data_IF_001785783865
#
_entry.id   IF_001785783865
#
_cell.length_a   1.000
_cell.length_b   1.000
_cell.length_c   1.000
_cell.angle_alpha   90.00
_cell.angle_beta   90.00
_cell.angle_gamma   90.00
#
_symmetry.space_group_name_H-M   'P 1'
#
loop_
_entity.id
_entity.type
_entity.pdbx_description
1 polymer ?
#
# COMPACT_ATOMS: atom_id res chain seq x y z
N UNK A 1 -1.78 29.64 -14.10
CA UNK A 1 -1.16 29.36 -12.67
C UNK A 1 -0.15 29.83 -12.62
N UNK A 2 0.37 31.32 -12.31
CA UNK A 2 1.60 31.94 -11.96
C UNK A 2 2.46 31.10 -10.92
N UNK A 3 1.80 30.77 -9.40
CA UNK A 3 2.68 30.03 -8.34
C UNK A 3 3.50 28.67 -9.44
N UNK A 4 2.86 27.96 -10.52
CA UNK A 4 4.10 26.79 -10.47
C UNK A 4 5.18 27.85 -11.50
N UNK A 5 5.45 28.99 -11.66
CA UNK A 5 6.49 29.34 -12.60
C UNK A 5 7.55 30.33 -11.66
N UNK A 6 6.99 30.27 -10.43
CA UNK A 6 8.06 30.87 -9.55
C UNK A 6 9.41 30.08 -9.59
N UNK A 7 10.44 31.06 -9.02
CA UNK A 7 11.92 30.79 -9.33
C UNK A 7 12.51 29.81 -8.14
N UNK A 8 11.45 29.55 -6.97
CA UNK A 8 11.96 28.98 -6.54
C UNK A 8 11.11 27.16 -6.50
N UNK A 9 10.49 27.26 -7.65
CA UNK A 9 9.81 25.93 -7.88
C UNK A 9 10.65 25.50 -9.06
N UNK A 10 10.35 23.66 -9.07
CA UNK A 10 11.48 23.15 -10.04
C UNK A 10 10.59 22.85 -11.47
N UNK A 11 11.84 23.05 -12.68
CA UNK A 11 10.52 22.79 -13.88
C UNK A 11 10.18 21.54 -13.12
N UNK A 12 8.94 21.55 -14.68
CA UNK A 12 8.59 20.09 -14.82
C UNK A 12 7.36 19.61 -15.96
N UNK A 13 7.78 18.90 -16.18
CA UNK A 13 7.30 17.77 -17.27
C UNK A 13 6.14 16.90 -16.70
N UNK A 14 4.99 17.27 -18.18
CA UNK A 14 3.67 16.29 -18.02
C UNK A 14 3.62 15.39 -18.99
N UNK A 15 3.16 14.51 -18.58
CA UNK A 15 2.51 13.12 -19.27
C UNK A 15 1.39 12.89 -19.17
N UNK A 16 0.59 13.22 -19.53
CA UNK A 16 -1.22 13.65 -19.63
C UNK A 16 -1.16 11.62 -20.34
N UNK A 17 -1.77 10.92 -19.38
CA UNK A 17 -1.89 9.52 -19.74
C UNK A 17 -2.99 9.45 -21.13
N UNK A 18 -3.38 8.21 -22.13
CA UNK A 18 -4.32 8.54 -23.28
C UNK A 18 -4.72 7.19 -23.39
N UNK A 19 -5.73 6.70 -22.45
CA UNK A 19 -6.52 7.44 -21.98
C UNK A 19 -6.39 8.21 -20.59
N UNK A 20 -6.88 9.09 -20.07
CA UNK A 20 -6.73 8.97 -18.66
C UNK A 20 -7.28 7.86 -17.72
N UNK A 21 -7.17 7.92 -17.02
CA UNK A 21 -8.04 6.57 -15.87
C UNK A 21 -8.55 6.63 -14.70
N UNK A 22 -9.75 6.62 -14.17
CA UNK A 22 -10.65 6.15 -13.66
C UNK A 22 -9.75 5.41 -12.37
N UNK A 23 -9.67 5.86 -10.84
CA UNK A 23 -8.59 5.27 -9.76
C UNK A 23 -9.57 3.90 -9.38
N UNK A 24 -11.07 4.27 -9.86
CA UNK A 24 -11.99 3.08 -9.52
C UNK A 24 -11.87 1.66 -10.80
N UNK A 25 -11.20 2.10 -11.81
CA UNK A 25 -11.29 1.47 -12.52
C UNK A 25 -9.48 0.84 -12.55
N UNK A 26 -8.76 0.96 -11.74
CA UNK A 26 -7.56 0.90 -11.80
C UNK A 26 -7.21 -1.34 -11.58
N UNK A 27 -6.15 -1.63 -12.37
CA UNK A 27 -5.37 -2.53 -11.92
C UNK A 27 -4.30 -3.01 -11.71
N UNK A 28 -4.03 -3.86 -11.64
CA UNK A 28 -2.39 -4.28 -11.24
C UNK A 28 -1.72 -4.06 -12.44
N UNK A 29 -2.21 -4.19 -13.81
CA UNK A 29 -1.10 -4.06 -15.45
C UNK A 29 -1.39 -2.47 -15.41
N UNK A 30 -2.11 -1.45 -14.71
CA UNK A 30 -2.00 0.30 -14.43
C UNK A 30 -0.82 0.64 -13.81
N UNK A 31 -0.87 -0.35 -12.59
CA UNK A 31 0.33 -0.06 -11.43
C UNK A 31 1.82 -0.63 -12.28
N UNK A 32 1.77 -2.04 -13.32
CA UNK A 32 2.94 -2.30 -14.08
C UNK A 32 3.07 -0.94 -15.45
N UNK A 33 2.18 -0.14 -15.98
CA UNK A 33 2.17 0.60 -16.47
C UNK A 33 2.87 2.29 -16.04
N UNK A 34 2.47 2.22 -14.88
CA UNK A 34 3.35 3.28 -14.00
C UNK A 34 4.91 3.17 -13.72
N UNK A 35 4.81 2.11 -12.91
CA UNK A 35 6.15 1.42 -13.32
C UNK A 35 7.20 2.15 -14.10
N UNK A 36 6.66 1.03 -14.52
CA UNK A 36 7.67 1.18 -16.49
C UNK A 36 7.72 2.73 -16.98
N UNK A 37 6.94 3.68 -16.91
CA UNK A 37 6.57 5.05 -17.21
C UNK A 37 8.04 5.95 -16.24
N UNK A 38 7.26 5.77 -15.18
CA UNK A 38 8.90 5.96 -14.30
C UNK A 38 10.27 5.69 -14.73
N UNK A 39 10.28 4.22 -14.90
CA UNK A 39 11.43 4.10 -15.00
C UNK A 39 12.33 3.74 -15.95
N UNK A 40 11.28 4.33 -17.65
CA UNK A 40 11.70 4.78 -18.71
C UNK A 40 12.39 5.69 -18.75
N UNK A 41 12.00 7.07 -17.77
CA UNK A 41 12.04 8.51 -17.20
C UNK A 41 12.99 8.39 -16.31
N UNK A 42 13.72 7.74 -15.68
CA UNK A 42 14.48 7.63 -14.54
C UNK A 42 15.66 8.56 -14.45
N UNK A 43 16.34 8.41 -15.81
CA UNK A 43 17.49 9.44 -15.34
C UNK A 43 17.71 10.69 -16.28
N UNK A 44 16.30 10.79 -16.77
CA UNK A 44 16.18 11.93 -17.04
C UNK A 44 15.47 13.16 -16.45
N UNK A 45 14.59 12.60 -15.22
CA UNK A 45 14.56 13.70 -14.30
C UNK A 45 15.05 13.46 -12.54
N UNK A 46 14.96 14.85 -12.00
CA UNK A 46 15.11 14.26 -10.31
C UNK A 46 14.46 13.25 -9.12
N UNK A 47 13.30 13.36 -9.41
CA UNK A 47 11.89 13.14 -9.12
C UNK A 47 10.63 12.86 -10.03
N UNK A 48 9.86 12.07 -9.16
CA UNK A 48 8.57 11.72 -9.95
C UNK A 48 7.13 12.09 -9.14
N UNK A 49 6.21 12.92 -9.33
CA UNK A 49 4.77 13.13 -9.03
C UNK A 49 3.71 12.55 -9.50
N UNK A 50 3.12 11.33 -9.21
CA UNK A 50 2.13 10.77 -9.64
C UNK A 50 0.54 11.29 -9.86
N UNK A 51 -0.34 11.93 -10.40
CA UNK A 51 -1.31 12.65 -10.24
C UNK A 51 -2.53 11.46 -10.32
N UNK A 52 -2.96 11.26 -9.27
CA UNK A 52 -3.88 9.68 -9.24
C UNK A 52 -4.94 10.00 -8.33
N UNK A 53 -6.32 9.30 -9.00
CA UNK A 53 -7.30 9.45 -8.60
C UNK A 53 -7.62 8.92 -7.23
N UNK A 54 -8.53 9.31 -6.00
CA UNK A 54 -8.25 9.09 -4.69
C UNK A 54 -8.48 7.71 -4.46
N UNK A 55 -9.67 7.12 -5.03
CA UNK A 55 -10.36 6.02 -4.50
C UNK A 55 -9.04 5.21 -4.24
N UNK A 56 -8.10 4.58 -5.50
CA UNK A 56 -7.40 3.69 -5.35
C UNK A 56 -6.15 3.88 -4.72
N UNK A 57 -5.81 5.48 -4.49
CA UNK A 57 -4.20 6.50 -4.46
C UNK A 57 -3.65 5.10 -3.91
N UNK A 58 -3.69 5.14 -2.17
CA UNK A 58 -3.38 4.20 -1.52
C UNK A 58 -2.69 2.55 -2.22
N UNK A 59 -3.54 2.21 -2.40
CA UNK A 59 -3.13 0.81 -3.27
C UNK A 59 -2.06 1.30 -4.39
N UNK A 60 -2.23 1.82 -5.48
CA UNK A 60 -0.65 2.55 -6.38
C UNK A 60 0.25 2.70 -5.89
N UNK A 61 0.16 3.59 -4.47
CA UNK A 61 1.23 4.16 -4.04
C UNK A 61 2.38 2.93 -3.11
N UNK A 62 0.95 1.55 -2.52
CA UNK A 62 1.22 0.79 -2.03
C UNK A 62 2.54 -0.49 -3.06
N UNK A 63 1.21 -0.59 -3.69
CA UNK A 63 2.30 -1.54 -5.29
C UNK A 63 3.69 -1.26 -5.81
N UNK A 64 3.69 0.16 -6.35
CA UNK A 64 4.68 1.17 -6.55
C UNK A 64 6.11 0.98 -5.68
N UNK A 65 5.79 0.55 -4.21
CA UNK A 65 6.61 0.71 -2.78
C UNK A 65 7.56 -0.80 -3.20
N UNK A 66 6.79 -1.76 -3.44
CA UNK A 66 7.11 -3.43 -3.71
C UNK A 66 8.12 -3.16 -5.04
N UNK A 67 7.37 -2.70 -6.26
CA UNK A 67 7.68 -2.72 -7.53
C UNK A 67 9.41 -1.77 -7.82
N UNK A 68 9.18 -0.48 -6.64
CA UNK A 68 10.32 0.24 -7.25
C UNK A 68 11.55 -0.11 -6.54
N UNK A 69 12.49 -1.26 -6.82
CA UNK A 69 13.68 -1.59 -5.26
C UNK A 69 14.91 -0.66 -6.38
N UNK A 70 15.45 -0.47 -5.23
CA UNK A 70 16.53 0.36 -4.94
C UNK A 70 16.00 1.89 -5.81
N UNK A 71 15.31 2.37 -5.38
CA UNK A 71 14.40 3.43 -5.37
C UNK A 71 14.74 4.55 -4.86
N UNK A 72 16.27 5.70 -5.93
CA UNK A 72 16.92 6.33 -5.59
C UNK A 72 16.30 7.75 -5.46
N UNK A 73 15.11 7.91 -5.98
CA UNK A 73 14.46 9.64 -5.91
C UNK A 73 13.12 9.53 -5.65
N UNK A 74 12.85 10.90 -5.49
CA UNK A 74 11.65 10.29 -4.69
C UNK A 74 10.13 10.37 -5.40
N UNK A 75 9.19 9.60 -5.06
CA UNK A 75 8.05 9.10 -6.15
C UNK A 75 6.73 9.71 -5.11
N UNK A 76 6.42 10.46 -5.31
CA UNK A 76 5.40 11.26 -4.58
C UNK A 76 3.49 11.08 -5.74
N UNK A 77 3.04 10.36 -4.93
CA UNK A 77 1.52 9.76 -5.16
C UNK A 77 0.52 11.15 -4.67
N UNK A 78 -0.22 11.77 -5.47
CA UNK A 78 -0.86 13.16 -5.00
C UNK A 78 -2.17 13.11 -6.59
N UNK A 79 -3.13 14.41 -5.69
CA UNK A 79 -4.15 14.21 -6.19
C UNK A 79 -5.19 14.96 -5.63
N UNK A 80 -5.98 14.92 -5.80
CA UNK A 80 -7.61 16.23 -5.02
C UNK A 80 -8.86 15.43 -5.04
N UNK A 81 -10.00 15.92 -3.94
CA UNK A 81 -11.02 15.81 -3.96
C UNK A 81 -11.98 16.43 -5.07
N UNK A 82 -11.36 18.07 -4.87
CA UNK A 82 -12.36 18.71 -6.21
C UNK A 82 -11.60 18.61 -7.32
N UNK A 83 -11.79 18.82 -8.79
CA UNK A 83 -11.07 19.00 -9.98
C UNK A 83 -10.49 20.26 -9.88
N UNK A 84 -9.47 20.53 -10.25
CA UNK A 84 -8.43 21.50 -10.65
C UNK A 84 -9.08 22.79 -11.16
N UNK A 85 -9.80 22.30 -12.04
CA UNK A 85 -10.55 23.36 -12.88
C UNK A 85 -12.11 24.15 -11.50
N UNK A 86 -12.21 23.34 -10.46
CA UNK A 86 -13.35 24.05 -10.38
C UNK A 86 -12.44 24.87 -8.73
N UNK A 87 -13.99 25.33 -8.12
CA UNK A 87 -13.54 26.85 -7.09
C UNK A 87 -13.44 25.70 -5.91
N UNK A 88 -12.25 26.02 -4.91
CA UNK A 88 -11.91 25.67 -3.72
C UNK A 88 -11.45 24.02 -3.55
N UNK A 89 -10.79 23.78 -4.78
CA UNK A 89 -9.66 22.85 -5.65
C UNK A 89 -8.74 22.41 -4.11
N UNK A 90 -8.44 21.58 -3.92
CA UNK A 90 -7.36 21.29 -3.63
C UNK A 90 -6.30 20.84 -3.93
N UNK A 91 -6.58 20.14 -5.24
CA UNK A 91 -5.76 19.99 -6.14
C UNK A 91 -4.32 21.13 -6.93
N UNK A 92 -4.51 22.26 -6.66
CA UNK A 92 -3.73 23.27 -7.07
C UNK A 92 -2.53 23.16 -5.51
N UNK A 93 -2.62 23.20 -4.33
CA UNK A 93 -2.02 23.03 -2.72
C UNK A 93 -1.31 21.79 -2.77
N UNK A 94 -2.14 20.60 -3.65
CA UNK A 94 -1.42 19.31 -3.31
C UNK A 94 -0.15 19.09 -3.94
N UNK A 95 -0.77 19.39 -5.60
CA UNK A 95 0.51 19.09 -6.42
C UNK A 95 1.68 20.03 -6.28
N UNK A 96 1.19 21.40 -6.05
CA UNK A 96 2.27 22.41 -6.06
C UNK A 96 3.33 22.56 -4.76
N UNK A 97 2.80 22.17 -3.65
CA UNK A 97 3.37 21.21 -2.68
C UNK A 97 4.32 19.79 -3.03
N UNK A 98 3.65 19.03 -3.87
CA UNK A 98 4.46 17.96 -3.93
C UNK A 98 5.40 18.11 -5.16
N UNK A 99 5.46 18.89 -5.83
CA UNK A 99 6.69 19.32 -6.76
C UNK A 99 7.70 20.00 -5.77
N UNK A 100 7.65 20.98 -4.91
CA UNK A 100 8.01 21.61 -4.28
C UNK A 100 8.97 20.46 -2.99
N UNK A 101 8.31 19.65 -2.43
CA UNK A 101 9.07 18.41 -2.04
C UNK A 101 9.40 17.47 -2.35
N UNK A 102 9.46 16.76 -3.74
CA UNK A 102 10.01 16.61 -4.42
C UNK A 102 11.61 16.99 -4.94
N UNK A 103 11.51 17.83 -4.76
CA UNK A 103 12.81 19.05 -5.17
C UNK A 103 13.82 19.33 -4.25
N UNK A 104 13.05 19.85 -2.67
CA UNK A 104 13.63 20.46 -2.13
C UNK A 104 13.75 19.31 -0.63
N UNK A 105 12.82 18.57 -0.70
CA UNK A 105 13.37 17.82 0.55
C UNK A 105 12.94 16.55 -0.08
N UNK A 106 13.80 15.56 -0.86
CA UNK A 106 13.81 14.43 -1.29
C UNK A 106 13.95 12.99 -0.55
N UNK A 107 12.35 12.22 -0.39
CA UNK A 107 12.62 11.15 0.32
C UNK A 107 12.68 9.76 -0.68
N UNK A 108 13.66 9.31 -0.66
CA UNK A 108 13.75 8.13 -1.37
C UNK A 108 13.03 6.54 -1.24
N UNK A 109 11.85 7.13 -1.02
CA UNK A 109 10.50 6.16 -1.22
C UNK A 109 9.25 6.80 -1.94
N UNK A 110 8.45 5.31 -2.42
CA UNK A 110 7.22 5.95 -2.88
C UNK A 110 6.24 6.25 -1.61
N UNK A 111 5.60 7.86 -1.61
CA UNK A 111 5.08 8.64 -0.54
C UNK A 111 3.89 9.01 -1.15
N UNK A 112 2.78 9.17 -0.49
CA UNK A 112 1.62 9.85 -0.70
C UNK A 112 1.71 11.66 -0.08
N UNK A 113 1.26 12.40 -0.83
CA UNK A 113 0.81 13.65 -0.26
C UNK A 113 -0.50 14.44 -0.36
N UNK A 114 -1.28 14.13 0.74
CA UNK A 114 -2.36 15.05 0.74
C UNK A 114 -2.35 15.56 1.89
N UNK A 115 -3.45 17.17 2.25
CA UNK A 115 -3.57 17.90 3.25
C UNK A 115 -2.69 18.47 3.65
N UNK A 116 -1.48 18.88 3.27
CA UNK A 116 -0.50 19.23 3.92
C UNK A 116 0.44 18.05 4.74
N UNK A 117 0.37 17.13 4.49
CA UNK A 117 0.84 15.92 4.82
C UNK A 117 2.13 14.47 3.64
N UNK A 118 3.22 14.24 4.03
CA UNK A 118 3.48 13.43 3.39
C UNK A 118 3.55 12.28 4.23
N UNK A 119 3.08 10.96 3.59
CA UNK A 119 2.76 9.67 4.24
C UNK A 119 4.33 8.71 3.75
N UNK A 120 4.37 7.96 3.99
CA UNK A 120 4.88 6.69 3.31
C UNK A 120 3.64 6.25 2.65
N UNK A 121 4.31 5.65 1.41
CA UNK A 121 2.87 4.92 0.46
C UNK A 121 1.99 3.92 0.95
N UNK A 122 2.86 2.91 1.38
CA UNK A 122 2.19 1.51 1.79
C UNK A 122 2.08 1.47 3.24
N UNK A 123 1.97 2.61 4.08
CA UNK A 123 1.10 3.17 5.19
C UNK A 123 -0.34 3.46 4.83
N UNK A 124 -0.72 3.98 4.34
CA UNK A 124 -1.54 4.83 3.66
C UNK A 124 -2.99 3.64 3.37
N UNK A 125 -4.23 4.45 4.19
CA UNK A 125 -4.82 4.25 3.40
C UNK A 125 -6.19 5.49 3.47
N UNK A 126 -7.16 5.40 2.58
CA UNK A 126 -8.50 6.67 2.69
C UNK A 126 -9.20 6.19 3.64
N UNK A 127 -9.45 7.35 4.57
CA UNK A 127 -10.19 7.40 5.69
C UNK A 127 -11.69 7.78 5.82
N UNK A 128 -11.25 9.09 4.82
CA UNK A 128 -12.97 9.99 4.63
C UNK A 128 -12.86 10.05 3.29
N UNK A 129 -13.88 10.06 3.29
CA UNK A 129 -14.84 10.02 1.45
C UNK A 129 -14.96 11.25 0.91
N UNK A 130 -15.66 12.40 2.06
CA UNK A 130 -15.91 13.67 1.92
C UNK A 130 -15.17 14.57 2.26
N UNK A 131 -14.04 14.12 3.56
CA UNK A 131 -13.33 15.30 3.94
C UNK A 131 -11.79 15.69 2.96
N UNK A 132 -11.50 16.85 3.32
CA UNK A 132 -10.11 17.02 2.77
C UNK A 132 -8.90 16.60 3.18
N UNK A 133 -9.28 15.86 4.27
CA UNK A 133 -8.39 14.78 5.24
C UNK A 133 -8.35 13.40 4.63
N UNK A 134 -8.41 13.17 3.42
CA UNK A 134 -8.71 12.05 3.17
C UNK A 134 -8.21 10.88 3.31
N UNK A 135 -6.64 10.81 3.16
CA UNK A 135 -5.70 9.65 3.89
C UNK A 135 -5.40 10.31 5.07
N UNK A 136 -4.94 8.50 5.89
CA UNK A 136 -4.52 8.76 7.19
C UNK A 136 -3.30 7.44 6.94
N UNK A 137 -2.13 7.84 7.99
CA UNK A 137 -1.43 6.71 8.28
C UNK A 137 -1.27 6.13 9.90
N UNK A 138 -2.32 5.19 9.53
CA UNK A 138 -2.97 4.92 11.22
C UNK A 138 -1.57 4.33 11.98
N UNK A 139 -0.60 3.37 11.64
CA UNK A 139 0.57 3.20 12.65
C UNK A 139 1.80 3.55 12.33
N UNK A 140 1.75 4.54 11.42
CA UNK A 140 3.09 5.30 11.38
C UNK A 140 2.85 6.61 11.46
N UNK A 141 3.65 7.55 11.58
CA UNK A 141 3.77 8.69 11.43
C UNK A 141 3.44 9.44 10.30
N UNK A 142 3.50 10.32 9.88
CA UNK A 142 3.64 11.23 8.50
C UNK A 142 5.10 11.32 8.99
N UNK A 143 5.92 11.08 7.20
CA UNK A 143 7.26 11.78 7.14
C UNK A 143 7.52 13.34 7.00
N UNK A 144 6.76 14.30 6.52
CA UNK A 144 6.28 15.62 6.78
C UNK A 144 5.94 15.94 6.63
N UNK A 145 5.72 17.16 7.37
CA UNK A 145 4.32 18.22 7.63
C UNK A 145 4.76 19.96 7.00
N UNK A 146 3.66 19.73 5.85
CA UNK A 146 4.14 20.89 5.13
C UNK A 146 3.20 22.17 5.60
N UNK A 147 3.55 23.18 6.89
CA UNK A 147 2.70 24.11 7.35
C UNK A 147 3.59 25.12 6.95
N UNK A 148 3.65 26.73 7.37
CA UNK A 148 4.50 27.74 7.29
C UNK A 148 5.83 27.43 6.78
N UNK A 149 6.38 26.34 8.11
CA UNK A 149 7.74 25.38 7.73
C UNK A 149 7.05 24.08 7.59
N UNK A 150 7.66 23.68 6.86
CA UNK A 150 8.22 22.11 6.11
C UNK A 150 8.70 21.38 6.94
N UNK A 151 8.05 20.91 7.79
CA UNK A 151 9.18 19.76 8.70
C UNK A 151 9.31 18.22 8.36
N UNK A 152 10.34 18.02 8.69
CA UNK A 152 10.48 16.20 8.52
C UNK A 152 10.03 15.98 10.17
N UNK A 153 9.82 14.85 10.37
CA UNK A 153 9.67 14.24 11.50
C UNK A 153 10.33 12.93 11.42
N UNK A 154 10.77 12.56 13.13
CA UNK A 154 12.06 11.70 13.19
C UNK A 154 11.14 10.01 13.00
N UNK A 155 10.65 9.92 11.78
CA UNK A 155 10.08 8.70 11.50
C UNK A 155 11.43 7.03 10.83
N UNK A 156 11.56 6.23 11.71
CA UNK A 156 12.62 5.47 10.64
C UNK A 156 12.32 5.15 9.33
N UNK A 157 13.45 5.27 8.86
CA UNK A 157 13.83 4.82 7.22
C UNK A 157 13.22 3.62 6.89
N UNK A 158 12.68 3.42 5.96
CA UNK A 158 12.50 2.04 5.03
C UNK A 158 13.82 1.27 4.84
N UNK A 159 13.82 0.16 4.28
CA UNK A 159 14.94 -0.74 4.41
C UNK A 159 15.54 -0.32 2.91
N UNK A 160 16.52 -0.28 2.34
CA UNK A 160 16.60 0.56 1.21
C UNK A 160 17.73 -0.47 0.66
N UNK A 161 18.16 -0.71 -0.31
CA UNK A 161 19.21 -1.31 -1.65
C UNK A 161 19.99 -0.14 -1.96
N UNK A 162 20.66 -1.13 -2.75
CA UNK A 162 21.91 0.56 -3.45
C UNK A 162 22.35 -0.43 -5.08
N UNK A 163 22.41 0.33 -5.48
CA UNK A 163 22.47 0.32 -6.98
C UNK A 163 21.31 0.80 -8.20
N UNK A 164 21.25 0.31 -9.24
CA UNK A 164 20.12 1.00 -10.26
C UNK A 164 19.00 0.40 -9.71
N UNK A 165 17.78 1.27 -10.54
CA UNK A 165 16.68 1.37 -10.19
C UNK A 165 15.85 -0.53 -11.09
N UNK A 166 15.70 -0.98 -10.03
CA UNK A 166 15.24 -2.26 -10.84
C UNK A 166 13.75 -2.59 -10.70
N UNK A 167 12.98 -2.71 -11.44
CA UNK A 167 11.40 -2.55 -11.55
C UNK A 167 10.86 -3.89 -11.24
N UNK A 168 10.23 -4.38 -10.50
CA UNK A 168 9.90 -5.76 -10.26
C UNK A 168 8.18 -5.87 -10.99
N UNK A 169 8.05 -6.97 -11.79
CA UNK A 169 6.81 -7.11 -12.22
C UNK A 169 5.76 -7.57 -11.61
N UNK A 170 4.82 -6.93 -11.68
CA UNK A 170 3.17 -7.29 -11.28
C UNK A 170 2.30 -7.98 -12.15
N UNK A 171 1.44 -8.92 -11.95
CA UNK A 171 0.59 -9.02 -12.76
C UNK A 171 -0.74 -9.83 -11.75
N UNK A 172 -2.25 -9.65 -12.39
CA UNK A 172 -2.75 -10.06 -11.38
C UNK A 172 -2.94 -11.34 -10.93
N UNK A 173 -2.80 -11.40 -9.69
CA UNK A 173 -3.23 -12.33 -9.02
C UNK A 173 -4.91 -12.73 -8.44
N UNK A 174 -5.09 -14.20 -8.28
CA UNK A 174 -6.64 -14.62 -7.43
C UNK A 174 -6.40 -14.40 -6.10
N UNK A 175 -6.41 -13.06 -5.24
CA UNK A 175 -6.42 -13.12 -4.07
C UNK A 175 -7.98 -12.50 -3.45
N UNK A 176 -8.38 -13.19 -2.21
CA UNK A 176 -9.84 -13.32 -1.54
C UNK A 176 -9.78 -12.44 -0.67
N UNK A 177 -10.62 -11.59 -0.16
CA UNK A 177 -10.19 -10.05 1.06
C UNK A 177 -11.40 -10.60 1.80
N UNK A 178 -11.39 -11.77 2.64
CA UNK A 178 -12.89 -12.05 3.97
C UNK A 178 -12.49 -10.93 5.05
N UNK A 179 -13.68 -10.58 5.32
CA UNK A 179 -13.88 -9.53 6.71
C UNK A 179 -14.56 -10.71 7.68
N UNK A 180 -14.28 -10.89 8.89
CA UNK A 180 -14.75 -11.42 9.49
C UNK A 180 -16.21 -10.72 10.61
N UNK A 181 -16.58 -11.58 10.62
CA UNK A 181 -17.79 -11.18 11.64
C UNK A 181 -19.03 -12.29 12.33
N UNK A 182 -19.62 -11.86 13.57
CA UNK A 182 -20.36 -12.73 14.35
C UNK A 182 -21.03 -13.51 13.87
N UNK A 183 -20.82 -15.19 13.44
CA UNK A 183 -21.03 -15.96 12.69
C UNK A 183 -20.99 -16.25 11.33
N UNK A 184 -20.15 -16.18 10.88
CA UNK A 184 -19.65 -16.35 9.33
C UNK A 184 -19.54 -17.71 9.40
N UNK A 185 -19.95 -18.50 8.50
CA UNK A 185 -19.90 -19.81 8.27
C UNK A 185 -19.20 -20.00 7.49
N UNK A 186 -17.99 -21.76 7.83
CA UNK A 186 -17.33 -22.05 7.18
C UNK A 186 -17.64 -22.21 5.32
N UNK A 187 -18.60 -22.36 5.09
CA UNK A 187 -19.03 -22.25 3.66
C UNK A 187 -18.95 -21.08 3.10
N UNK A 188 -18.77 -20.03 3.78
CA UNK A 188 -18.58 -18.68 3.19
C UNK A 188 -17.12 -18.66 2.96
N UNK A 189 -16.28 -19.28 3.99
CA UNK A 189 -14.97 -19.34 3.76
C UNK A 189 -14.56 -20.32 2.64
N UNK A 190 -15.19 -21.35 1.89
CA UNK A 190 -14.72 -22.06 1.44
C UNK A 190 -15.20 -21.83 0.01
N UNK A 191 -16.35 -21.13 0.09
CA UNK A 191 -16.50 -20.13 -1.51
C UNK A 191 -15.07 -19.68 -1.76
N UNK A 192 -14.63 -18.84 -1.10
CA UNK A 192 -13.31 -18.24 -1.29
C UNK A 192 -12.25 -18.61 -1.86
N UNK A 193 -12.26 -19.89 -1.25
CA UNK A 193 -10.97 -20.71 -1.51
C UNK A 193 -11.42 -21.55 -2.98
N UNK A 194 -11.96 -21.62 -3.68
CA UNK A 194 -12.38 -22.35 -4.71
C UNK A 194 -11.57 -21.51 -5.45
N UNK A 195 -10.72 -22.59 -6.05
CA UNK A 195 -9.54 -21.85 -7.45
C UNK A 195 -10.46 -21.23 -8.31
N UNK A 196 -9.67 -20.34 -8.86
CA UNK A 196 -7.98 -20.10 -8.65
C UNK A 196 -7.49 -19.59 -7.54
N UNK A 197 -7.97 -19.36 -6.54
CA UNK A 197 -7.35 -18.67 -5.38
C UNK A 197 -5.92 -18.85 -5.42
N UNK A 198 -4.79 -18.07 -4.97
CA UNK A 198 -3.56 -18.08 -4.57
C UNK A 198 -3.32 -17.71 -3.18
N UNK A 199 -3.93 -16.51 -2.93
CA UNK A 199 -4.07 -16.24 -1.50
C UNK A 199 -5.47 -15.65 -0.98
N UNK A 200 -5.35 -15.51 0.69
CA UNK A 200 -6.79 -14.96 1.54
C UNK A 200 -5.97 -13.95 2.17
N UNK A 201 -6.59 -12.82 2.19
CA UNK A 201 -6.24 -11.89 3.35
C UNK A 201 -7.60 -12.51 3.90
N UNK A 202 -7.58 -12.41 5.68
CA UNK A 202 -8.54 -12.65 6.74
C UNK A 202 -8.60 -11.03 7.38
N UNK A 203 -9.04 -10.21 7.68
CA UNK A 203 -9.76 -9.29 8.52
C UNK A 203 -10.51 -9.55 9.60
N UNK A 204 -9.57 -10.14 10.59
CA UNK A 204 -10.10 -10.49 11.89
C UNK A 204 -10.34 -9.65 13.25
N UNK A 205 -10.51 -9.79 14.24
CA UNK A 205 -10.79 -9.28 15.37
C UNK A 205 -9.75 -8.39 16.20
N UNK A 206 -9.69 -7.56 16.99
CA UNK A 206 -8.75 -6.98 17.30
C UNK A 206 -6.99 -7.20 17.20
N UNK A 207 -6.35 -7.66 18.35
CA UNK A 207 -5.04 -8.42 17.41
C UNK A 207 -5.08 -9.58 16.69
N UNK A 208 -6.00 -9.82 15.89
CA UNK A 208 -6.09 -10.97 14.88
C UNK A 208 -7.22 -12.34 15.45
N UNK A 209 -7.75 -11.94 16.09
CA UNK A 209 -8.36 -12.92 16.94
C UNK A 209 -10.20 -13.47 15.57
N UNK A 210 -9.93 -14.70 15.61
CA UNK A 210 -11.28 -15.44 14.89
C UNK A 210 -11.70 -16.51 15.50
N UNK A 211 -13.28 -16.91 15.15
CA UNK A 211 -14.03 -17.92 15.86
C UNK A 211 -13.12 -19.55 15.69
N UNK A 212 -13.24 -19.81 16.49
CA UNK A 212 -12.87 -21.23 17.24
C UNK A 212 -13.53 -22.44 16.54
N UNK A 213 -14.55 -22.33 15.84
CA UNK A 213 -15.03 -23.20 14.96
C UNK A 213 -14.54 -24.67 14.32
N UNK A 214 -14.48 -25.70 14.64
CA UNK A 214 -13.69 -26.68 13.86
C UNK A 214 -13.75 -26.85 12.35
N UNK A 215 -14.71 -26.42 12.11
CA UNK A 215 -14.67 -26.36 10.35
C UNK A 215 -14.56 -25.45 9.66
N UNK A 216 -14.82 -24.14 10.52
CA UNK A 216 -14.30 -22.79 10.34
C UNK A 216 -12.34 -22.65 9.84
N UNK A 217 -12.17 -23.79 10.69
CA UNK A 217 -9.75 -23.68 11.07
C UNK A 217 -9.55 -25.17 10.24
N UNK A 218 -10.38 -25.74 9.85
CA UNK A 218 -10.42 -27.18 9.12
C UNK A 218 -9.93 -26.45 7.74
N UNK A 219 -11.44 -25.65 6.91
CA UNK A 219 -11.05 -24.93 5.86
C UNK A 219 -9.89 -23.94 5.30
N UNK A 220 -9.21 -22.97 6.37
CA UNK A 220 -7.86 -22.49 6.48
C UNK A 220 -6.76 -23.17 6.34
N UNK A 221 -7.07 -24.37 7.34
CA UNK A 221 -5.83 -25.42 7.38
C UNK A 221 -5.69 -26.33 5.85
N UNK A 222 -6.80 -26.72 5.34
CA UNK A 222 -6.91 -27.60 3.90
C UNK A 222 -6.59 -26.36 3.00
N UNK A 223 -6.85 -24.92 2.94
CA UNK A 223 -6.38 -23.79 2.00
C UNK A 223 -4.81 -23.75 2.48
N UNK A 224 -4.22 -23.71 3.03
CA UNK A 224 -2.57 -23.71 3.62
C UNK A 224 -1.91 -24.97 3.15
N UNK A 225 -2.25 -26.39 3.17
CA UNK A 225 -1.69 -27.34 2.71
C UNK A 225 -1.92 -27.39 1.33
N UNK A 226 -2.86 -26.93 0.83
CA UNK A 226 -2.82 -26.87 -0.70
C UNK A 226 -2.31 -25.65 -1.47
N UNK A 227 -1.42 -24.76 -0.58
CA UNK A 227 -0.32 -24.05 -0.93
C UNK A 227 -0.90 -22.79 -1.28
N UNK A 228 -2.27 -22.00 -0.77
CA UNK A 228 -2.53 -20.91 -0.78
C UNK A 228 -1.88 -19.93 0.37
N UNK A 229 -1.97 -19.11 0.52
CA UNK A 229 -0.95 -17.94 1.42
C UNK A 229 -2.00 -17.18 2.33
N UNK A 230 -2.79 -17.72 3.41
CA UNK A 230 -3.24 -17.40 3.99
C UNK A 230 -2.84 -15.81 5.15
N UNK A 231 -3.46 -14.68 5.02
CA UNK A 231 -2.89 -13.68 5.85
C UNK A 231 -3.72 -12.46 6.63
N UNK A 232 -3.67 -13.18 8.10
CA UNK A 232 -4.26 -12.45 8.96
C UNK A 232 -4.02 -11.32 9.58
N UNK A 233 -5.20 -10.18 9.03
CA UNK A 233 -5.28 -8.76 9.38
C UNK A 233 -6.07 -8.34 9.99
N UNK A 234 -5.72 -7.27 10.92
CA UNK A 234 -6.91 -6.87 11.70
C UNK A 234 -7.98 -5.87 10.94
N UNK A 235 -9.18 -5.90 11.02
CA UNK A 235 -10.29 -4.91 10.75
C UNK A 235 -9.93 -3.92 11.60
N UNK A 236 -9.88 -3.69 12.87
CA UNK A 236 -9.45 -2.12 12.99
C UNK A 236 -8.55 -1.32 12.48
N UNK A 237 -8.62 -0.29 12.30
CA UNK A 237 -7.86 1.14 11.69
C UNK A 237 -6.61 1.37 11.88
N UNK A 238 -6.20 0.97 13.15
CA UNK A 238 -4.68 1.00 13.78
C UNK A 238 -4.83 -0.33 15.23
N UNK A 239 -2.98 -0.79 15.37
CA UNK A 239 -2.96 -1.96 15.99
C UNK A 239 -2.16 -2.69 15.43
N UNK A 240 -1.83 -3.97 15.76
CA UNK A 240 -0.81 -4.74 15.55
C UNK A 240 -1.61 -6.54 15.88
N UNK A 241 -1.79 -6.65 14.43
CA UNK A 241 -1.75 -8.90 14.97
C UNK A 241 -0.96 -9.30 15.82
N UNK A 242 -1.25 -9.79 16.94
CA UNK A 242 -0.25 -10.88 17.66
C UNK A 242 -1.02 -12.05 17.75
N UNK A 243 -0.64 -13.15 16.91
CA UNK A 243 -1.09 -14.43 16.97
C UNK A 243 -0.53 -15.21 17.92
N UNK A 244 0.49 -15.10 18.65
CA UNK A 244 0.87 -15.78 19.86
C UNK A 244 0.68 -15.72 21.53
N UNK A 245 -0.21 -14.17 21.35
CA UNK A 245 -0.74 -13.68 22.67
C UNK A 245 -1.91 -14.36 23.21
N UNK A 246 -2.94 -15.15 22.65
CA UNK A 246 -4.27 -15.72 22.70
C UNK A 246 -4.06 -17.00 22.50
N UNK A 247 -4.87 -17.81 22.75
CA UNK A 247 -5.64 -19.22 22.43
C UNK A 247 -6.27 -19.30 20.85
N UNK A 248 -6.57 -18.14 20.40
CA UNK A 248 -7.60 -17.85 19.16
C UNK A 248 -6.68 -17.84 18.05
N UNK A 249 -5.65 -16.81 18.18
CA UNK A 249 -4.17 -16.81 17.70
C UNK A 249 -3.37 -17.67 17.17
N UNK A 250 -3.50 -18.66 18.38
CA UNK A 250 -2.66 -19.50 18.04
C UNK A 250 -3.37 -20.82 16.89
N UNK A 251 -4.51 -21.01 17.43
CA UNK A 251 -5.21 -21.57 16.61
C UNK A 251 -5.56 -21.44 14.86
N UNK A 252 -5.40 -20.17 14.65
CA UNK A 252 -4.70 -20.03 13.24
C UNK A 252 -3.30 -20.38 12.63
N UNK A 253 -2.56 -19.83 13.89
CA UNK A 253 -1.30 -19.90 13.25
C UNK A 253 -1.08 -21.58 13.34
N UNK A 254 -1.73 -22.81 13.79
CA UNK A 254 -1.45 -23.90 13.78
C UNK A 254 -2.13 -24.38 12.46
N UNK A 255 -3.13 -23.50 11.58
CA UNK A 255 -3.64 -23.90 10.65
C UNK A 255 -3.21 -23.38 9.52
N UNK A 256 -1.92 -22.79 9.39
CA UNK A 256 -1.02 -21.85 8.46
C UNK A 256 -0.80 -20.74 7.87
N UNK A 257 -1.71 -20.26 8.67
CA UNK A 257 -2.20 -18.39 8.49
C UNK A 257 -1.15 -17.81 9.04
N UNK A 258 -0.67 -16.48 8.38
CA UNK A 258 0.25 -15.66 9.24
C UNK A 258 -0.34 -14.56 9.13
N UNK A 259 0.83 -14.07 9.74
CA UNK A 259 0.29 -12.98 11.00
C UNK A 259 0.98 -11.43 10.23
N UNK A 260 0.06 -10.29 9.77
CA UNK A 260 0.19 -9.42 8.75
C UNK A 260 0.72 -8.54 9.32
N UNK A 261 1.44 -8.64 10.84
CA UNK A 261 0.97 -7.26 11.86
C UNK A 261 0.59 -6.24 12.04
N UNK A 262 1.19 -5.15 11.65
CA UNK A 262 0.38 -3.62 11.70
C UNK A 262 0.20 -2.71 9.76
N UNK A 263 0.47 -4.00 9.16
CA UNK A 263 0.08 -3.90 7.65
C UNK A 263 -1.37 -3.26 7.52
N UNK A 264 -1.70 -2.31 6.50
CA UNK A 264 -3.20 -2.02 5.85
C UNK A 264 -3.50 -2.72 4.83
N UNK A 265 -4.35 -2.90 4.25
CA UNK A 265 -5.44 -4.10 3.45
C UNK A 265 -4.58 -3.45 1.99
N UNK A 266 -4.02 -2.39 1.78
CA UNK A 266 -3.74 -2.04 0.62
C UNK A 266 -2.09 -2.25 0.49
N UNK A 267 -1.55 -2.33 1.44
CA UNK A 267 0.14 -2.94 1.63
C UNK A 267 0.05 -4.75 1.71
N UNK A 268 -1.02 -4.65 2.09
CA UNK A 268 -1.03 -6.98 1.98
C UNK A 268 -1.35 -7.50 0.75
N UNK A 269 -2.68 -6.47 0.38
CA UNK A 269 -2.84 -6.95 -1.26
C UNK A 269 -1.56 -6.62 -1.95
N UNK A 270 -1.08 -5.31 -2.42
CA UNK A 270 -0.25 -5.22 -3.10
C UNK A 270 1.25 -6.32 -3.00
N UNK A 271 1.38 -6.45 -1.39
CA UNK A 271 2.78 -7.51 -1.51
C UNK A 271 2.26 -8.67 -1.72
N UNK A 272 1.25 -9.05 -1.66
CA UNK A 272 0.66 -10.57 -2.21
C UNK A 272 0.77 -10.30 -3.32
N UNK A 273 0.40 -9.66 -4.49
CA UNK A 273 0.78 -9.56 -5.69
C UNK A 273 1.97 -9.36 -6.42
N UNK A 274 2.84 -8.49 -5.67
CA UNK A 274 4.20 -8.82 -5.88
C UNK A 274 4.91 -10.10 -5.86
N UNK A 275 5.06 -11.02 -4.58
CA UNK A 275 5.60 -11.79 -4.08
C UNK A 275 5.03 -12.97 -5.42
N UNK A 276 3.66 -12.77 -5.44
CA UNK A 276 3.13 -13.94 -6.01
C UNK A 276 3.79 -13.82 -7.62
N UNK A 277 3.58 -12.82 -8.11
CA UNK A 277 4.35 -12.65 -9.61
C UNK A 277 6.00 -12.96 -9.87
N UNK A 278 6.50 -12.52 -8.68
CA UNK A 278 7.91 -13.59 -8.52
C UNK A 278 8.22 -14.87 -8.81
N UNK A 279 9.41 -15.76 -8.88
CA UNK A 279 9.61 -16.84 -9.03
C UNK A 279 10.20 -17.49 -7.11
N UNK A 280 9.16 -17.35 -6.55
CA UNK A 280 8.87 -17.54 -5.65
C UNK A 280 8.44 -19.18 -5.08
N UNK A 281 9.19 -19.76 -4.38
CA UNK A 281 7.71 -20.98 -3.54
C UNK A 281 6.81 -20.73 -2.35
N UNK A 282 6.27 -21.09 -2.05
CA UNK A 282 4.90 -20.62 -1.14
C UNK A 282 5.38 -20.55 -0.22
N UNK A 283 6.93 -21.57 0.57
CA UNK A 283 6.98 -21.30 1.85
C UNK A 283 8.04 -19.83 1.90
N UNK A 284 8.32 -19.31 0.82
CA UNK A 284 9.35 -18.14 0.81
C UNK A 284 8.26 -17.13 0.81
N UNK A 285 7.17 -17.07 -0.04
CA UNK A 285 6.30 -16.22 0.18
C UNK A 285 5.90 -15.87 1.10
N UNK A 286 5.27 -17.38 2.16
CA UNK A 286 4.64 -16.97 3.18
C UNK A 286 5.75 -16.10 4.47
N UNK A 287 7.15 -16.33 4.48
CA UNK A 287 8.31 -16.13 5.11
C UNK A 287 8.34 -14.57 4.38
N UNK A 288 8.33 -14.20 3.71
CA UNK A 288 8.48 -12.76 3.22
C UNK A 288 7.31 -11.97 4.11
N UNK A 289 6.15 -12.64 3.63
CA UNK A 289 4.96 -11.44 4.07
C UNK A 289 5.32 -11.12 5.36
N UNK A 290 5.90 -11.49 6.34
CA UNK A 290 6.08 -11.16 7.88
C UNK A 290 7.23 -10.22 7.61
N UNK A 291 8.05 -10.41 6.99
CA UNK A 291 9.33 -9.38 6.68
C UNK A 291 8.96 -8.16 6.26
N UNK A 292 9.44 -7.38 6.92
CA UNK A 292 9.68 -5.83 6.53
C UNK A 292 10.38 -5.46 5.59
N UNK A 293 9.70 -5.26 4.20
CA UNK A 293 10.74 -5.01 2.79
C UNK A 293 10.53 -3.64 2.64
N UNK A 294 9.75 -2.96 2.78
CA UNK A 294 9.49 -1.43 1.96
C UNK A 294 9.29 -0.44 3.46
N UNK A 295 9.38 -0.84 4.53
CA UNK A 295 8.74 0.33 5.80
C UNK A 295 7.22 -0.17 5.76
N UNK A 296 6.59 -1.09 5.35
CA UNK A 296 5.16 -1.34 5.25
C UNK A 296 4.20 -2.23 6.79
N UNK A 297 5.62 -2.73 7.76
CA UNK A 297 4.93 -3.17 8.84
C UNK A 297 6.61 -3.21 9.68
N UNK A 298 6.06 -3.03 11.18
CA UNK A 298 6.96 -2.55 12.34
C UNK A 298 7.23 -4.30 12.55
N UNK A 299 8.74 -4.44 12.07
CA UNK A 299 8.95 -5.96 13.10
C UNK A 299 8.61 -6.10 14.42
N UNK A 300 8.87 -7.24 14.72
CA UNK A 300 8.64 -7.07 16.57
C UNK A 300 10.25 -7.09 17.12
N UNK A 301 10.31 -6.74 18.16
CA UNK A 301 11.65 -6.02 18.75
C UNK A 301 12.26 -7.53 18.96
#
# INVERSE_FOLDING_TARGET
>A
MPEFHRPEMPDFTIHEYTPLMDSSDMTPEDWQHIAEDIKAHYDDYDGFVILHGTDTMAYTASALSFMLENLGKPVIVTGSQIPLAELRSDGQINLLNALYVAANYPINEVTLFFNNRLYRGNRTTKAHADGFDAFASPNLPPLLEAGIHIRRLNTPPAPHGEGELIVHPITPQPIGVVTIYPGISADVVRNFLRQPVKALILRSYGVGNAPQNKAFLQELQEASDRGIVVVNLTQCMSGKVNMGGYATGNALAHAGVIGGADMTVEATLTKLHYLLSQELDTETIRKAMSQNLRGELTPDD
#
